data_IF_323979230165
#
_entry.id   IF_323979230165
#
_cell.length_a   1.000
_cell.length_b   1.000
_cell.length_c   1.000
_cell.angle_alpha   90.00
_cell.angle_beta   90.00
_cell.angle_gamma   90.00
#
_symmetry.space_group_name_H-M   'P 1'
#
loop_
_entity.id
_entity.type
_entity.pdbx_description
1 polymer ?
#
# COMPACT_ATOMS: atom_id res chain seq x y z
N UNK A 1 -10.20 -1.63 2.98
CA UNK A 1 -9.23 -2.02 3.25
C UNK A 1 -8.27 -1.76 1.58
N UNK A 2 -7.16 -1.21 1.82
CA UNK A 2 -6.84 -0.31 0.57
C UNK A 2 -6.57 -1.50 -0.76
N UNK A 3 -6.01 -1.79 -1.68
CA UNK A 3 -5.67 -2.93 -2.82
C UNK A 3 -4.25 -3.00 -2.18
N UNK A 4 -3.79 -2.61 -1.21
CA UNK A 4 -1.92 -3.28 -0.56
C UNK A 4 -2.55 -4.17 0.53
N UNK A 5 -3.62 -2.97 1.25
CA UNK A 5 -3.75 -4.17 2.53
C UNK A 5 -4.59 -5.36 2.37
N UNK A 6 -4.77 -5.11 1.22
CA UNK A 6 -5.70 -6.53 0.49
C UNK A 6 -4.82 -7.31 0.09
N UNK A 7 -3.83 -7.30 -0.77
CA UNK A 7 -2.10 -7.90 -1.19
C UNK A 7 -1.62 -8.02 -0.04
N UNK A 8 -1.41 -7.91 1.02
CA UNK A 8 -0.91 -8.34 2.28
C UNK A 8 -1.21 -9.40 2.65
N UNK A 9 -2.83 -9.18 3.10
CA UNK A 9 -3.30 -10.36 3.29
C UNK A 9 -3.50 -11.58 2.98
N UNK A 10 -3.69 -11.01 1.71
CA UNK A 10 -3.53 -12.47 0.64
C UNK A 10 -2.29 -13.24 0.69
N UNK A 11 -1.15 -12.52 0.52
CA UNK A 11 0.29 -12.83 0.62
C UNK A 11 0.40 -13.97 2.08
N UNK A 12 0.34 -13.48 3.02
CA UNK A 12 0.49 -13.88 4.79
C UNK A 12 -0.85 -15.43 4.33
N UNK A 13 -1.87 -15.41 3.78
CA UNK A 13 -2.66 -16.10 3.76
C UNK A 13 -2.22 -17.53 3.07
N UNK A 14 -1.67 -16.83 1.62
CA UNK A 14 -0.37 -18.00 0.85
C UNK A 14 0.31 -18.64 1.35
N UNK A 15 1.15 -17.46 2.15
CA UNK A 15 2.16 -18.31 2.90
C UNK A 15 1.86 -19.48 4.13
N UNK A 16 0.45 -19.20 4.57
CA UNK A 16 0.09 -20.01 5.72
C UNK A 16 0.51 -19.43 7.29
N UNK A 17 0.90 -17.96 7.41
CA UNK A 17 1.61 -17.48 8.71
C UNK A 17 0.75 -16.64 9.38
N UNK A 18 0.53 -16.54 10.80
CA UNK A 18 0.06 -15.25 11.42
C UNK A 18 0.61 -14.50 11.02
N UNK A 19 0.01 -13.14 11.32
CA UNK A 19 0.29 -11.36 11.88
C UNK A 19 1.80 -11.52 12.30
N UNK A 20 1.77 -11.76 13.98
CA UNK A 20 2.82 -12.44 14.43
C UNK A 20 4.00 -13.28 13.49
N UNK A 21 4.17 -13.95 12.89
CA UNK A 21 5.38 -14.20 11.95
C UNK A 21 5.62 -13.59 10.85
N UNK A 22 4.70 -13.18 9.91
CA UNK A 22 5.21 -12.16 9.07
C UNK A 22 5.91 -10.82 10.02
N UNK A 23 5.74 -10.48 10.95
CA UNK A 23 5.94 -9.01 11.49
C UNK A 23 7.85 -9.83 11.88
N UNK A 24 7.72 -10.49 12.29
CA UNK A 24 9.06 -10.80 12.48
C UNK A 24 9.89 -11.14 11.67
N UNK A 25 9.48 -12.01 10.29
CA UNK A 25 10.06 -12.18 9.25
C UNK A 25 10.45 -10.68 8.50
N UNK A 26 9.95 -9.28 8.80
CA UNK A 26 10.00 -8.34 8.32
C UNK A 26 10.42 -7.50 9.22
N UNK A 27 10.75 -8.19 10.30
CA UNK A 27 11.20 -7.29 11.44
C UNK A 27 10.43 -5.70 11.99
N UNK A 28 9.44 -5.97 12.14
CA UNK A 28 8.49 -5.56 13.11
C UNK A 28 7.31 -5.62 13.36
N UNK A 29 6.68 -4.98 14.03
CA UNK A 29 6.02 -5.44 14.99
C UNK A 29 4.40 -6.21 14.88
N UNK A 30 3.53 -7.10 15.42
CA UNK A 30 2.47 -7.76 14.94
C UNK A 30 1.11 -6.41 14.62
N UNK A 31 1.10 -5.39 15.41
CA UNK A 31 -0.05 -4.41 15.31
C UNK A 31 0.58 -3.78 14.65
N UNK A 32 1.38 -3.39 13.61
CA UNK A 32 1.66 -2.92 12.39
C UNK A 32 1.49 -3.31 11.40
N UNK A 33 1.74 -4.96 11.41
CA UNK A 33 1.26 -5.79 10.07
C UNK A 33 -0.75 -5.58 9.99
N UNK A 34 -0.93 -5.78 11.28
CA UNK A 34 -2.74 -5.35 11.51
C UNK A 34 -3.13 -4.45 10.92
N UNK A 35 -2.37 -3.31 11.89
CA UNK A 35 -3.21 -1.68 10.85
C UNK A 35 -2.68 -1.80 9.75
N UNK A 36 -1.79 -2.16 9.12
CA UNK A 36 -1.33 -2.33 7.25
C UNK A 36 -2.76 -3.37 6.60
N UNK A 37 -2.48 -4.45 7.21
CA UNK A 37 -3.55 -5.54 6.96
C UNK A 37 -5.49 -5.07 6.64
N UNK A 38 -5.72 -3.85 7.58
CA UNK A 38 -6.96 -3.52 8.27
C UNK A 38 -6.98 -1.96 7.24
N UNK A 39 -6.07 -1.54 7.00
CA UNK A 39 -5.89 -0.35 6.20
C UNK A 39 -6.16 0.60 6.82
N UNK A 40 -5.74 0.56 8.20
CA UNK A 40 -5.38 1.73 8.98
C UNK A 40 -4.39 2.59 8.89
N UNK A 41 -3.59 2.27 8.55
CA UNK A 41 -2.30 2.84 8.05
C UNK A 41 -2.11 3.15 6.48
N UNK A 42 -1.43 3.86 5.90
CA UNK A 42 -1.55 4.60 4.55
C UNK A 42 -0.52 3.70 4.11
N UNK A 43 -0.69 3.23 2.75
CA UNK A 43 0.67 2.63 1.97
C UNK A 43 2.12 2.29 2.49
N UNK A 44 3.07 1.39 3.14
CA UNK A 44 4.27 1.67 3.79
C UNK A 44 5.28 2.03 3.42
N UNK A 45 5.92 2.51 3.74
CA UNK A 45 7.37 2.84 3.52
C UNK A 45 8.11 1.66 1.95
N UNK A 46 8.93 2.49 1.39
CA UNK A 46 9.81 2.06 0.81
C UNK A 46 10.66 0.61 0.93
N UNK A 47 11.16 0.73 2.52
CA UNK A 47 11.74 0.37 3.59
C UNK A 47 11.38 -1.34 4.16
N UNK A 48 9.83 -0.91 4.48
CA UNK A 48 9.18 -1.88 4.57
C UNK A 48 8.53 -2.97 3.08
N UNK A 49 8.19 -2.30 2.26
CA UNK A 49 8.15 -2.77 0.77
C UNK A 49 9.53 -3.66 0.34
N UNK A 50 10.57 -3.09 0.29
CA UNK A 50 11.91 -3.82 0.38
C UNK A 50 11.90 -5.09 1.21
N UNK A 51 12.31 -4.55 2.45
CA UNK A 51 11.87 -6.08 3.59
C UNK A 51 11.06 -6.99 3.03
N UNK A 52 9.96 -6.80 3.11
CA UNK A 52 8.83 -7.61 2.47
C UNK A 52 8.97 -8.57 1.62
N UNK A 53 9.44 -7.94 0.28
CA UNK A 53 10.21 -8.43 -0.74
C UNK A 53 10.87 -9.33 -0.56
N UNK A 54 11.76 -9.17 0.11
CA UNK A 54 13.27 -10.35 0.63
C UNK A 54 12.95 -11.01 1.21
N UNK A 55 12.23 -10.97 2.43
CA UNK A 55 11.81 -12.07 3.55
C UNK A 55 11.01 -12.92 2.65
N UNK A 56 9.86 -13.12 2.01
CA UNK A 56 9.34 -13.73 1.30
C UNK A 56 9.55 -14.58 0.10
N UNK A 57 10.97 -13.83 -0.42
CA UNK A 57 11.60 -13.97 -2.04
C UNK A 57 10.37 -13.97 -3.21
N UNK A 58 9.60 -12.70 -3.41
CA UNK A 58 8.79 -12.83 -4.06
C UNK A 58 9.47 -12.54 -5.14
N UNK A 59 8.66 -13.42 -6.61
CA UNK A 59 9.16 -13.33 -7.78
C UNK A 59 8.85 -12.02 -8.80
N UNK A 60 9.31 -11.81 -9.20
CA UNK A 60 9.56 -10.72 -10.45
C UNK A 60 8.39 -10.28 -10.69
N UNK A 61 6.75 -11.14 -11.08
CA UNK A 61 5.83 -10.79 -11.65
C UNK A 61 4.94 -10.40 -9.92
N UNK A 62 5.40 -11.04 -8.43
CA UNK A 62 4.41 -10.78 -7.70
C UNK A 62 5.09 -9.56 -6.96
N UNK A 63 6.78 -8.71 -7.00
CA UNK A 63 7.04 -7.78 -7.10
C UNK A 63 6.10 -6.69 -8.07
N UNK A 64 6.00 -6.87 -8.92
CA UNK A 64 5.54 -6.24 -10.06
C UNK A 64 3.80 -5.62 -9.44
N UNK A 65 3.37 -6.58 -9.22
CA UNK A 65 1.54 -6.71 -8.68
C UNK A 65 2.02 -5.74 -7.11
N UNK A 66 2.80 -6.65 -6.22
CA UNK A 66 2.98 -5.26 -5.16
C UNK A 66 2.99 -3.70 -5.18
N UNK A 67 3.85 -3.21 -5.81
CA UNK A 67 4.28 -2.16 -6.62
C UNK A 67 3.07 -1.22 -6.99
N UNK A 68 2.40 -2.09 -7.90
CA UNK A 68 0.49 -1.26 -8.36
C UNK A 68 -0.01 -1.45 -7.34
N UNK A 69 -0.48 -2.33 -6.27
CA UNK A 69 -1.19 -2.23 -5.01
C UNK A 69 -0.48 -0.97 -4.41
N UNK A 70 0.33 -1.17 -4.06
CA UNK A 70 0.90 0.16 -3.57
C UNK A 70 0.68 1.38 -4.08
N UNK A 71 0.74 1.78 -5.07
CA UNK A 71 0.77 2.82 -5.82
C UNK A 71 -1.04 2.85 -5.93
N UNK A 72 -1.56 1.76 -6.23
CA UNK A 72 -3.34 2.18 -6.13
C UNK A 72 -3.94 2.25 -4.63
N UNK A 73 -3.03 2.80 -3.93
CA UNK A 73 -3.54 2.41 -1.98
C UNK A 73 -3.11 3.76 -1.89
N UNK A 74 -2.23 4.52 -2.88
CA UNK A 74 -1.86 6.35 -2.43
C UNK A 74 -3.17 6.94 -2.29
N UNK A 75 -2.94 7.71 -0.74
CA UNK A 75 -4.50 8.78 -0.91
C UNK A 75 -3.92 9.84 -0.99
N UNK A 76 -2.46 10.34 -1.03
CA UNK A 76 -2.56 11.81 -1.48
C UNK A 76 -1.70 11.54 -3.00
N UNK A 77 -2.96 12.87 -3.71
CA UNK A 77 -2.32 13.10 -5.30
C UNK A 77 -0.99 14.16 -4.69
N UNK A 78 0.49 13.94 -5.76
CA UNK A 78 1.39 15.17 -5.41
C UNK A 78 1.14 15.71 -6.94
N UNK A 79 1.55 16.67 -7.41
CA UNK A 79 1.54 17.14 -8.67
C UNK A 79 2.48 18.46 -9.16
N UNK A 80 3.18 18.70 -10.02
CA UNK A 80 3.97 19.62 -9.99
C UNK A 80 3.88 20.95 -10.17
N UNK A 81 4.76 21.24 -9.91
CA UNK A 81 4.53 23.02 -9.63
C UNK A 81 4.15 23.40 -10.89
N UNK A 82 4.47 23.08 -12.33
CA UNK A 82 4.36 23.35 -13.93
C UNK A 82 2.97 22.66 -14.52
N UNK A 83 2.45 21.92 -13.46
CA UNK A 83 1.24 21.65 -14.28
C UNK A 83 0.24 22.21 -14.81
N UNK A 84 -0.55 21.80 -16.34
CA UNK A 84 -1.55 22.61 -16.55
C UNK A 84 -2.77 22.97 -15.74
N UNK A 85 -3.16 23.89 -15.87
CA UNK A 85 -4.43 24.62 -15.01
C UNK A 85 -5.67 23.72 -15.23
N UNK A 86 -5.77 23.37 -16.40
CA UNK A 86 -6.63 22.00 -16.67
C UNK A 86 -6.91 21.29 -15.60
N UNK A 87 -5.43 20.45 -14.86
CA UNK A 87 -5.11 19.90 -14.50
C UNK A 87 -6.29 20.02 -13.43
N UNK A 88 -5.65 21.23 -12.49
CA UNK A 88 -5.86 21.74 -11.12
C UNK A 88 -7.56 22.04 -10.89
N UNK A 89 -8.31 22.20 -11.97
CA UNK A 89 -9.39 22.08 -12.33
C UNK A 89 -10.21 20.64 -12.12
N UNK A 90 -9.91 20.13 -13.07
CA UNK A 90 -10.48 18.47 -12.69
C UNK A 90 -9.73 18.27 -11.73
N UNK A 91 -9.04 18.20 -10.74
CA UNK A 91 -8.38 17.58 -8.98
C UNK A 91 -9.55 18.08 -8.38
N UNK A 92 -9.55 19.30 -8.65
CA UNK A 92 -10.62 20.15 -7.91
C UNK A 92 -12.44 19.75 -7.81
N UNK A 93 -12.49 19.12 -9.07
CA UNK A 93 -13.90 18.53 -8.92
C UNK A 93 -14.34 16.91 -8.71
N UNK A 94 -12.86 16.35 -8.78
CA UNK A 94 -12.58 15.05 -8.59
C UNK A 94 -12.56 15.33 -6.83
N UNK A 95 -12.54 16.23 -6.55
CA UNK A 95 -12.14 16.25 -4.49
C UNK A 95 -14.07 15.95 -4.32
N UNK A 96 -14.70 17.29 -5.11
CA UNK A 96 -16.03 17.73 -4.38
C UNK A 96 -16.59 16.31 -4.81
N UNK A 97 -16.52 15.35 -5.93
CA UNK A 97 -17.03 14.23 -5.38
C UNK A 97 -16.65 13.08 -4.46
N UNK A 98 -15.39 12.76 -4.18
CA UNK A 98 -15.19 12.02 -3.16
C UNK A 98 -15.00 12.62 -1.74
N UNK A 99 -15.06 13.83 -1.20
CA UNK A 99 -15.23 14.51 -0.22
C UNK A 99 -16.66 14.66 0.44
N UNK A 100 -17.38 14.39 -0.53
CA UNK A 100 -18.66 14.55 0.25
C UNK A 100 -19.06 13.35 1.47
N UNK A 101 -18.29 14.21 2.69
CA UNK A 101 -19.48 13.55 3.68
C UNK A 101 -20.41 14.46 4.58
#
# INVERSE_FOLDING_TARGET
MSPFSHFLHELRLRLEIRQADLAKLVGYEQSYISALEVGLKGPPTQEFITRLIQAVALSPSEQQQLRNAVGASERKLVIDADTPQDIYWLLKDLRDQVTCA
#
